data_IF_508562580044
#
_entry.id   IF_508562580044
#
_cell.length_a   1.000
_cell.length_b   1.000
_cell.length_c   1.000
_cell.angle_alpha   90.00
_cell.angle_beta   90.00
_cell.angle_gamma   90.00
#
_symmetry.space_group_name_H-M   'P 1'
#
loop_
_entity.id
_entity.type
_entity.pdbx_description
1 polymer ?
#
# COMPACT_ATOMS: atom_id res chain seq x y z
N UNK A 1 -13.68 19.80 -7.87
CA UNK A 1 -13.32 18.07 -8.01
C UNK A 1 -12.35 17.33 -7.95
N UNK A 2 -11.45 18.16 -9.22
CA UNK A 2 -10.24 17.56 -9.75
C UNK A 2 -9.12 18.91 -9.03
N UNK A 3 -9.49 19.64 -8.44
CA UNK A 3 -8.39 20.54 -7.53
C UNK A 3 -7.38 21.25 -8.68
N UNK A 4 -8.21 21.66 -10.13
CA UNK A 4 -7.44 22.45 -11.20
C UNK A 4 -7.35 23.68 -11.58
N UNK A 5 -8.67 24.39 -10.43
CA UNK A 5 -9.03 25.74 -11.39
C UNK A 5 -7.99 26.59 -11.45
N UNK A 6 -7.24 27.07 -10.44
CA UNK A 6 -5.90 27.51 -10.56
C UNK A 6 -5.15 27.71 -11.91
N UNK A 7 -5.15 26.21 -12.64
CA UNK A 7 -4.76 25.95 -13.89
C UNK A 7 -5.20 25.65 -15.31
N UNK A 8 -7.00 26.26 -15.15
CA UNK A 8 -7.97 26.05 -16.22
C UNK A 8 -7.81 26.98 -17.57
N UNK A 9 -6.43 28.22 -17.45
CA UNK A 9 -5.69 28.43 -18.59
C UNK A 9 -4.89 28.07 -19.24
N UNK A 10 -4.00 26.93 -18.51
CA UNK A 10 -3.12 26.37 -18.86
C UNK A 10 -2.72 25.72 -19.65
N UNK A 11 -1.94 25.80 -20.75
CA UNK A 11 -1.48 24.38 -21.53
C UNK A 11 -1.30 23.24 -21.32
N UNK A 12 -2.20 22.20 -21.35
CA UNK A 12 -1.71 20.24 -21.27
C UNK A 12 -0.19 20.57 -21.00
N UNK A 13 0.47 20.71 -22.11
CA UNK A 13 1.95 20.75 -22.11
C UNK A 13 2.79 21.02 -20.77
N UNK A 14 2.15 22.35 -20.36
CA UNK A 14 2.69 23.08 -19.30
C UNK A 14 2.55 22.77 -18.23
N UNK A 15 1.75 21.35 -17.64
CA UNK A 15 0.99 20.68 -16.70
C UNK A 15 2.21 19.84 -16.22
N UNK A 16 2.61 19.89 -14.63
CA UNK A 16 2.86 18.67 -14.11
C UNK A 16 2.60 17.47 -14.46
N UNK A 17 3.41 16.03 -14.10
CA UNK A 17 3.12 15.28 -14.59
C UNK A 17 0.97 14.77 -13.60
N UNK A 18 1.41 14.88 -11.97
CA UNK A 18 0.34 15.01 -11.49
C UNK A 18 -0.95 15.89 -11.73
N UNK A 19 -0.34 16.74 -12.39
CA UNK A 19 -1.47 18.03 -13.23
C UNK A 19 -2.54 16.92 -13.86
N UNK A 20 -1.38 16.68 -15.12
CA UNK A 20 -2.40 15.64 -15.97
C UNK A 20 -2.80 14.63 -15.73
N UNK A 21 -2.45 13.86 -15.14
CA UNK A 21 -2.70 12.89 -14.39
C UNK A 21 -4.27 13.45 -13.84
N UNK A 22 -4.77 14.14 -13.12
CA UNK A 22 -5.76 14.60 -12.52
C UNK A 22 -6.78 15.37 -13.76
N UNK A 23 -5.86 16.04 -14.69
CA UNK A 23 -6.68 16.14 -16.00
C UNK A 23 -7.70 14.88 -16.56
N UNK A 24 -6.75 13.97 -17.19
CA UNK A 24 -7.10 13.19 -17.36
C UNK A 24 -7.84 11.82 -16.71
N UNK A 25 -8.15 11.71 -14.73
CA UNK A 25 -9.01 11.15 -14.31
C UNK A 25 -10.23 12.20 -14.82
N UNK A 26 -10.15 13.94 -14.27
CA UNK A 26 -11.30 14.44 -14.33
C UNK A 26 -12.22 14.17 -15.84
N UNK A 27 -11.47 14.09 -16.93
CA UNK A 27 -11.88 14.04 -18.51
C UNK A 27 -12.33 12.75 -18.06
N UNK A 28 -12.04 11.31 -17.58
CA UNK A 28 -12.96 10.46 -17.14
C UNK A 28 -14.01 10.39 -17.21
N UNK A 29 -14.07 10.84 -15.88
CA UNK A 29 -15.39 11.31 -15.20
C UNK A 29 -16.40 12.57 -15.55
N UNK A 30 -16.22 13.27 -16.03
CA UNK A 30 -16.77 14.07 -16.42
C UNK A 30 -18.55 13.59 -17.04
N UNK A 31 -18.50 12.56 -17.64
CA UNK A 31 -19.92 11.98 -18.05
C UNK A 31 -20.68 11.40 -16.41
N UNK A 32 -20.01 11.23 -15.55
CA UNK A 32 -20.18 10.07 -14.07
C UNK A 32 -20.39 9.09 -14.88
N UNK A 33 -19.56 8.05 -15.18
CA UNK A 33 -19.64 6.59 -15.73
C UNK A 33 -20.25 5.54 -14.52
N UNK A 34 -20.77 4.57 -15.07
CA UNK A 34 -21.71 3.71 -14.29
C UNK A 34 -20.39 2.33 -13.98
N UNK A 35 -19.31 2.66 -14.88
CA UNK A 35 -18.21 1.83 -14.79
C UNK A 35 -16.39 2.75 -15.23
N UNK A 36 -15.99 2.82 -14.44
CA UNK A 36 -14.49 3.43 -14.70
C UNK A 36 -13.06 2.38 -14.48
N UNK A 37 -12.42 2.50 -15.81
CA UNK A 37 -10.92 2.04 -15.65
C UNK A 37 -9.96 2.44 -15.16
N UNK A 38 -9.62 2.54 -14.89
CA UNK A 38 -8.34 3.24 -14.70
C UNK A 38 -6.41 1.97 -14.16
N UNK A 39 -6.07 2.50 -15.19
CA UNK A 39 -4.36 1.68 -15.48
C UNK A 39 -3.80 2.48 -14.78
N UNK A 40 -3.00 2.27 -13.36
CA UNK A 40 -1.82 2.85 -12.38
C UNK A 40 -2.23 4.20 -12.55
N UNK A 41 -3.48 4.61 -11.95
CA UNK A 41 -4.26 5.73 -11.50
C UNK A 41 -2.90 6.76 -10.82
N UNK A 42 -2.17 6.46 -9.57
CA UNK A 42 -1.27 7.45 -9.15
C UNK A 42 0.26 7.11 -9.13
N UNK A 43 0.81 6.25 -10.31
CA UNK A 43 1.87 6.07 -10.65
C UNK A 43 2.81 7.47 -10.99
N UNK A 44 3.89 7.48 -10.46
CA UNK A 44 4.64 8.92 -10.60
C UNK A 44 4.62 9.82 -10.09
N UNK A 45 3.34 9.77 -8.88
CA UNK A 45 2.86 10.64 -8.18
C UNK A 45 4.00 10.81 -6.49
N UNK A 46 3.87 11.90 -6.40
CA UNK A 46 4.48 12.06 -4.95
C UNK A 46 3.33 11.64 -3.70
N UNK A 47 3.47 11.03 -2.60
CA UNK A 47 2.17 10.97 -1.52
C UNK A 47 1.53 11.45 -1.17
N UNK A 48 1.61 13.19 -1.02
CA UNK A 48 0.40 13.89 -0.48
C UNK A 48 -0.28 13.98 -2.31
N UNK A 49 0.19 13.86 -3.59
CA UNK A 49 -0.68 13.92 -5.04
C UNK A 49 -1.76 12.41 -5.13
N UNK A 50 -0.49 11.72 -4.25
CA UNK A 50 -1.51 10.30 -4.38
C UNK A 50 -2.99 10.09 -3.48
N UNK A 51 -2.67 10.63 -2.27
CA UNK A 51 -4.05 10.70 -1.73
C UNK A 51 -4.99 11.76 -1.75
N UNK A 52 -4.75 12.71 -3.07
CA UNK A 52 -5.19 13.79 -3.27
C UNK A 52 -6.40 13.27 -4.05
N UNK A 53 -6.01 12.11 -5.29
CA UNK A 53 -6.44 11.25 -6.29
C UNK A 53 -7.36 10.14 -5.60
N UNK A 54 -6.65 9.54 -4.38
CA UNK A 54 -7.71 8.58 -3.74
C UNK A 54 -8.86 8.98 -3.21
N UNK A 55 -8.87 10.12 -2.09
CA UNK A 55 -10.54 10.81 -2.36
C UNK A 55 -11.49 11.47 -3.26
N UNK A 56 -10.96 11.61 -4.51
CA UNK A 56 -11.70 11.84 -5.68
C UNK A 56 -12.32 10.17 -5.87
N UNK A 57 -11.25 9.29 -5.97
CA UNK A 57 -11.73 8.00 -6.51
C UNK A 57 -12.83 7.54 -5.29
N UNK A 58 -12.62 7.45 -3.85
CA UNK A 58 -13.62 7.30 -3.23
C UNK A 58 -14.76 8.25 -2.97
N UNK A 59 -14.88 9.72 -3.34
CA UNK A 59 -16.06 10.01 -3.44
C UNK A 59 -16.92 9.36 -4.73
N UNK A 60 -16.10 9.08 -6.05
CA UNK A 60 -16.78 8.20 -6.89
C UNK A 60 -17.65 6.99 -6.45
N UNK A 61 -16.77 6.07 -5.65
CA UNK A 61 -17.17 5.12 -4.99
C UNK A 61 -18.79 5.24 -4.56
N UNK A 62 -18.48 6.54 -3.34
CA UNK A 62 -19.78 6.71 -3.09
C UNK A 62 -21.17 7.08 -4.01
N UNK A 63 -20.73 7.65 -4.50
CA UNK A 63 -21.70 7.94 -5.82
C UNK A 63 -21.99 6.53 -6.70
N UNK A 64 -21.74 5.47 -6.54
CA UNK A 64 -21.93 4.41 -7.11
C UNK A 64 -21.51 4.12 -8.44
N UNK A 65 -20.64 5.04 -8.52
CA UNK A 65 -19.71 4.41 -10.02
C UNK A 65 -18.67 3.25 -9.42
N UNK A 66 -19.30 1.64 -10.62
CA UNK A 66 -17.94 0.45 -10.55
C UNK A 66 -16.63 1.01 -10.81
N UNK A 67 -15.65 0.81 -10.01
CA UNK A 67 -14.06 1.24 -10.68
C UNK A 67 -13.01 -0.19 -10.20
N UNK A 68 -12.43 -0.38 -11.37
CA UNK A 68 -11.74 -1.26 -11.71
C UNK A 68 -10.43 -0.90 -12.06
N UNK A 69 -9.08 -0.80 -11.26
CA UNK A 69 -7.87 -0.21 -11.05
C UNK A 69 -6.67 -1.22 -11.27
N UNK A 70 -5.77 -1.10 -11.96
CA UNK A 70 -4.85 -2.05 -11.80
C UNK A 70 -3.50 -0.80 -10.67
N UNK A 71 -2.73 -2.16 -10.24
CA UNK A 71 -1.70 -0.30 -9.08
C UNK A 71 -0.95 -2.41 -8.64
N UNK A 72 0.27 -1.67 -8.85
CA UNK A 72 1.43 -2.31 -7.70
C UNK A 72 1.81 -1.75 -6.35
N UNK A 73 0.65 -0.74 -6.43
CA UNK A 73 0.62 -0.50 -4.19
C UNK A 73 -0.07 -0.95 -3.85
N UNK A 74 0.38 -2.20 -2.89
CA UNK A 74 -0.61 -2.92 -2.15
C UNK A 74 -1.53 -1.50 -1.48
N UNK A 75 -0.89 -0.36 -0.97
CA UNK A 75 -1.74 0.54 0.42
C UNK A 75 -2.93 1.17 -0.49
N UNK A 76 -2.53 1.52 -2.11
CA UNK A 76 -3.92 2.14 -2.97
C UNK A 76 -5.03 0.58 -2.66
N UNK A 77 -4.31 -0.66 -3.39
CA UNK A 77 -5.47 -1.93 -3.19
C UNK A 77 -6.08 -1.95 -1.52
N UNK A 78 -4.99 -1.68 -0.53
CA UNK A 78 -6.00 -1.97 0.26
C UNK A 78 -7.07 -0.61 0.77
N UNK A 79 -6.58 0.68 0.09
CA UNK A 79 -7.58 1.96 0.58
C UNK A 79 -8.37 2.24 -0.23
N UNK A 80 -8.68 1.47 -1.54
CA UNK A 80 -10.05 1.70 -2.70
C UNK A 80 -10.35 0.18 -2.93
N UNK A 81 -10.43 -0.47 -2.84
CA UNK A 81 -10.78 -1.73 -3.31
C UNK A 81 -11.05 -2.42 -2.37
N UNK A 82 -12.95 -3.27 -2.54
CA UNK A 82 -13.44 -4.18 -1.59
C UNK A 82 -12.56 -5.56 -2.24
N UNK A 83 -13.00 -5.74 -3.24
CA UNK A 83 -12.15 -6.85 -3.96
C UNK A 83 -10.66 -6.50 -4.82
N UNK A 84 -9.75 -7.75 -4.64
CA UNK A 84 -8.33 -7.82 -4.75
C UNK A 84 -8.20 -8.87 -5.71
N UNK A 85 -7.54 -8.65 -6.77
CA UNK A 85 -6.92 -9.94 -7.69
C UNK A 85 -5.49 -9.86 -7.85
N UNK A 86 -4.81 -11.05 -7.35
CA UNK A 86 -3.34 -11.15 -7.36
C UNK A 86 -3.05 -11.95 -9.23
N UNK A 87 -2.39 -10.74 -9.62
CA UNK A 87 -1.75 -11.36 -10.80
C UNK A 87 -0.34 -11.46 -10.76
N UNK A 88 -0.07 -12.55 -11.59
CA UNK A 88 1.12 -12.52 -11.82
C UNK A 88 1.76 -13.31 -13.18
N UNK A 89 2.73 -13.30 -14.64
CA UNK A 89 2.40 -13.64 -15.57
C UNK A 89 1.38 -14.12 -16.16
N UNK A 90 0.35 -13.28 -16.38
CA UNK A 90 -1.14 -13.66 -16.62
C UNK A 90 -1.91 -14.22 -16.02
N UNK A 91 -1.24 -14.66 -14.86
CA UNK A 91 -2.41 -15.33 -14.35
C UNK A 91 -2.71 -14.73 -13.10
N UNK A 92 -4.12 -15.25 -12.50
CA UNK A 92 -4.41 -15.10 -11.71
C UNK A 92 -3.54 -16.01 -10.15
N UNK A 93 -3.50 -15.27 -9.44
CA UNK A 93 -2.92 -16.32 -8.39
C UNK A 93 -3.64 -16.57 -7.25
N UNK A 94 -4.51 -15.25 -7.18
CA UNK A 94 -5.56 -14.97 -5.77
C UNK A 94 -6.40 -14.65 -5.92
N UNK A 95 -7.36 -13.91 -5.42
CA UNK A 95 -8.45 -12.71 -5.09
C UNK A 95 -9.55 -13.39 -4.00
N UNK A 96 -10.05 -11.83 -3.72
CA UNK A 96 -10.75 -11.49 -2.29
C UNK A 96 -10.46 -10.39 -2.20
N UNK A 97 -11.59 -10.11 -0.75
CA UNK A 97 -11.40 -9.11 0.24
C UNK A 97 -10.06 -9.22 0.71
N UNK A 98 -9.39 -8.28 1.13
CA UNK A 98 -7.84 -7.91 1.64
C UNK A 98 -7.61 -9.26 3.40
N UNK A 99 -9.16 -8.78 4.00
CA UNK A 99 -9.18 -10.19 4.95
C UNK A 99 -8.79 -11.94 4.22
N UNK A 100 -9.90 -12.15 3.03
CA UNK A 100 -9.86 -13.22 2.95
C UNK A 100 -8.41 -13.55 2.27
N UNK A 101 -7.57 -12.62 1.75
CA UNK A 101 -6.74 -12.96 1.38
C UNK A 101 -5.53 -13.24 2.35
N UNK A 102 -5.03 -12.54 3.32
CA UNK A 102 -4.45 -12.16 4.66
C UNK A 102 -4.88 -14.11 5.26
N UNK A 103 -6.11 -14.05 5.08
CA UNK A 103 -6.55 -15.18 6.07
C UNK A 103 -6.35 -17.06 5.19
N UNK A 104 -6.42 -16.77 3.54
CA UNK A 104 -5.40 -18.00 2.95
C UNK A 104 -3.87 -17.80 2.79
N UNK A 105 -3.43 -16.81 3.40
CA UNK A 105 -2.29 -17.09 3.91
C UNK A 105 -1.80 -17.84 5.68
N UNK A 106 -1.47 -19.08 5.59
CA UNK A 106 -0.82 -19.11 6.65
C UNK A 106 0.57 -18.92 7.17
N UNK A 107 0.30 -17.52 6.75
CA UNK A 107 1.75 -16.48 6.83
C UNK A 107 1.38 -15.70 8.33
N UNK A 108 2.47 -15.98 9.04
CA UNK A 108 2.77 -15.59 9.92
C UNK A 108 3.16 -13.89 9.89
N UNK A 109 2.20 -13.22 10.43
CA UNK A 109 2.32 -11.90 10.35
C UNK A 109 4.21 -11.37 10.68
N UNK A 110 4.82 -10.40 9.84
CA UNK A 110 5.88 -10.13 9.59
C UNK A 110 6.45 -9.10 10.40
N UNK A 111 7.23 -9.11 11.30
CA UNK A 111 7.66 -7.81 12.05
C UNK A 111 9.19 -7.42 11.62
N UNK A 112 9.09 -6.44 11.20
CA UNK A 112 10.48 -6.25 10.27
C UNK A 112 10.97 -5.09 11.41
N UNK A 113 12.56 -5.50 11.73
CA UNK A 113 13.48 -4.78 12.22
C UNK A 113 14.22 -4.30 11.62
N UNK A 114 15.37 -3.05 11.44
CA UNK A 114 16.58 -2.47 11.39
C UNK A 114 17.34 -2.45 12.18
N UNK A 115 18.54 -2.59 12.18
CA UNK A 115 19.83 -2.48 13.30
C UNK A 115 20.76 -1.67 12.67
N UNK A 116 20.74 -0.25 13.19
CA UNK A 116 21.79 0.23 13.03
C UNK A 116 23.31 0.02 12.96
N UNK A 117 23.12 -0.83 14.39
CA UNK A 117 25.07 -1.51 14.47
C UNK A 117 25.33 -2.91 14.04
N UNK A 118 24.61 -3.26 12.82
CA UNK A 118 24.66 -4.46 11.97
C UNK A 118 24.11 -5.40 12.93
N UNK A 119 24.56 -5.54 14.43
CA UNK A 119 24.37 -6.69 15.01
C UNK A 119 23.05 -7.10 14.66
N UNK A 120 23.41 -9.16 14.81
CA UNK A 120 22.50 -9.70 14.78
C UNK A 120 21.43 -10.26 15.75
N UNK A 121 20.46 -9.74 15.72
CA UNK A 121 19.16 -9.61 16.66
C UNK A 121 19.19 -10.99 17.41
N UNK A 122 19.35 -12.06 16.93
CA UNK A 122 19.09 -13.54 17.21
C UNK A 122 19.01 -14.02 18.61
N UNK A 123 20.26 -12.75 19.19
CA UNK A 123 20.61 -13.15 20.59
C UNK A 123 19.44 -12.60 21.93
N UNK A 124 18.54 -11.81 21.36
CA UNK A 124 17.01 -11.60 22.51
C UNK A 124 15.89 -11.43 21.91
N UNK A 125 15.65 -11.84 20.72
CA UNK A 125 14.53 -12.30 19.95
C UNK A 125 13.58 -13.72 20.34
N UNK A 126 12.17 -13.32 21.08
CA UNK A 126 12.01 -14.33 21.47
C UNK A 126 11.23 -15.62 20.56
N UNK A 127 11.22 -16.74 20.83
CA UNK A 127 11.49 -17.81 19.61
C UNK A 127 10.39 -17.97 18.87
N UNK A 128 10.60 -17.59 17.26
CA UNK A 128 9.93 -17.53 16.04
C UNK A 128 10.46 -17.71 14.96
N UNK A 129 10.01 -17.97 13.50
CA UNK A 129 10.54 -18.14 12.68
C UNK A 129 11.11 -16.54 12.26
N UNK A 130 12.42 -16.80 12.11
CA UNK A 130 13.43 -15.14 11.86
C UNK A 130 14.17 -15.50 10.94
N UNK A 131 14.45 -14.74 10.39
CA UNK A 131 15.57 -14.43 9.38
C UNK A 131 16.47 -12.78 9.52
N UNK A 132 17.42 -13.86 9.03
CA UNK A 132 18.22 -12.41 9.37
C UNK A 132 19.38 -12.07 7.72
N UNK A 133 19.01 -10.84 7.22
CA UNK A 133 19.96 -10.05 6.23
C UNK A 133 20.95 -9.23 6.75
N UNK A 134 21.90 -10.07 6.57
CA UNK A 134 23.36 -9.12 6.93
C UNK A 134 23.88 -8.21 6.53
N UNK A 135 23.39 -8.47 4.90
CA UNK A 135 23.99 -7.79 3.61
C UNK A 135 23.04 -6.16 4.18
N UNK A 136 21.59 -6.31 4.51
CA UNK A 136 21.03 -5.15 4.46
C UNK A 136 21.05 -4.63 6.19
N UNK A 137 21.28 -5.47 7.12
CA UNK A 137 20.85 -5.27 8.23
C UNK A 137 19.38 -5.24 9.17
N UNK A 138 19.19 -6.01 8.14
CA UNK A 138 17.00 -6.38 8.36
C UNK A 138 17.02 -7.45 8.93
N UNK A 139 16.36 -7.73 9.56
CA UNK A 139 15.78 -8.99 10.44
C UNK A 139 13.87 -8.88 9.96
N UNK A 140 13.64 -9.95 9.56
CA UNK A 140 12.23 -10.58 9.68
C UNK A 140 12.06 -11.66 10.57
N UNK A 141 10.92 -11.11 11.63
CA UNK A 141 10.26 -11.99 11.99
C UNK A 141 8.96 -12.56 11.73
N UNK A 142 8.65 -14.00 11.44
CA UNK A 142 7.61 -14.16 11.26
C UNK A 142 6.56 -14.84 12.48
N UNK A 143 5.42 -14.50 13.30
CA UNK A 143 4.67 -14.38 13.76
C UNK A 143 3.09 -14.75 13.39
N UNK A 144 2.70 -15.55 14.30
CA UNK A 144 0.92 -15.90 13.81
C UNK A 144 0.27 -14.42 14.90
N UNK A 145 0.82 -14.03 15.66
CA UNK A 145 -0.06 -13.05 16.19
C UNK A 145 0.82 -11.67 16.42
N UNK A 146 1.09 -10.12 16.13
CA UNK A 146 1.67 -9.73 16.50
C UNK A 146 1.19 -8.78 17.75
N UNK A 147 -0.55 -8.92 18.08
CA UNK A 147 -0.73 -8.45 19.12
C UNK A 147 -0.09 -9.17 20.81
N UNK A 148 -0.01 -10.62 20.50
CA UNK A 148 0.37 -11.21 20.76
C UNK A 148 1.80 -11.02 21.68
N UNK A 149 2.78 -11.24 20.52
CA UNK A 149 4.15 -11.21 20.01
C UNK A 149 4.95 -9.52 20.57
N UNK A 150 4.64 -8.85 20.16
CA UNK A 150 4.93 -7.45 20.03
C UNK A 150 5.28 -6.91 21.78
N UNK A 151 4.56 -6.85 22.56
CA UNK A 151 4.28 -7.10 24.19
C UNK A 151 5.87 -7.52 24.57
N UNK A 152 5.95 -8.64 24.37
CA UNK A 152 7.28 -9.77 24.71
C UNK A 152 8.40 -8.84 23.61
N UNK A 153 8.79 -8.97 22.66
CA UNK A 153 9.54 -8.45 21.74
C UNK A 153 10.06 -7.04 22.45
N UNK A 154 8.88 -5.69 22.47
CA UNK A 154 9.46 -4.86 23.11
C UNK A 154 9.64 -5.15 24.64
N UNK A 155 9.20 -5.81 25.53
CA UNK A 155 10.11 -6.00 26.71
C UNK A 155 11.50 -6.65 26.61
N UNK A 156 11.88 -7.62 25.59
CA UNK A 156 13.17 -7.98 25.58
C UNK A 156 14.20 -6.74 24.57
N UNK A 157 13.96 -6.10 23.93
CA UNK A 157 14.29 -4.82 23.52
C UNK A 157 15.19 -4.03 24.97
N UNK A 158 13.89 -3.17 25.48
CA UNK A 158 14.07 -2.35 26.41
C UNK A 158 14.93 -3.38 27.85
N UNK A 159 15.02 -4.56 27.87
CA UNK A 159 16.08 -5.24 28.99
C UNK A 159 17.11 -5.21 28.36
N UNK A 160 17.85 -5.41 26.75
CA UNK A 160 19.24 -5.49 26.60
C UNK A 160 20.11 -3.87 25.73
N UNK A 161 18.81 -3.24 26.02
CA UNK A 161 19.28 -2.01 25.81
C UNK A 161 19.81 -1.33 27.22
N UNK A 162 19.93 -1.86 28.07
CA UNK A 162 20.75 -1.71 29.90
C UNK A 162 22.03 -1.60 29.73
N UNK A 163 22.54 -3.23 29.08
CA UNK A 163 24.26 -3.07 29.39
C UNK A 163 24.92 -2.29 27.98
#
# INVERSE_FOLDING_TARGET
MINLEEKQKTYVGNLSGGQRQRLALGVSILNYPEILFLDEPTTGLDPGARRDIWKILDGLRQNKTTMILTTHYMEEAETLCERIIIMDHGKILDQGSLMELLGKTEGDEIIRLSMQDGSNPESWIPPCKFFWDSSKLEARIYVSSITEYLPELMQTISTSGKN
#
